data_IF_441513347580
#
_entry.id   IF_441513347580
#
_cell.length_a   1.000
_cell.length_b   1.000
_cell.length_c   1.000
_cell.angle_alpha   90.00
_cell.angle_beta   90.00
_cell.angle_gamma   90.00
#
_symmetry.space_group_name_H-M   'P 1'
#
loop_
_entity.id
_entity.type
_entity.pdbx_description
1 polymer ?
#
# COMPACT_ATOMS: atom_id res chain seq x y z
N UNK A 1 -35.34 -71.59 -41.45
CA UNK A 1 -36.53 -71.09 -41.85
C UNK A 1 -36.88 -70.67 -40.29
N UNK A 2 -37.97 -69.91 -40.75
CA UNK A 2 -38.50 -69.34 -39.76
C UNK A 2 -39.13 -69.35 -38.58
N UNK A 3 -39.18 -69.12 -37.58
CA UNK A 3 -40.05 -68.42 -36.09
C UNK A 3 -39.74 -66.89 -35.60
N UNK A 4 -41.05 -66.05 -35.48
CA UNK A 4 -41.15 -65.14 -34.83
C UNK A 4 -41.30 -65.18 -33.44
N UNK A 5 -41.00 -64.69 -32.79
CA UNK A 5 -41.41 -64.42 -31.24
C UNK A 5 -41.42 -63.01 -30.51
N UNK A 6 -42.68 -62.53 -30.57
CA UNK A 6 -42.91 -61.45 -29.79
C UNK A 6 -42.57 -61.40 -28.45
N UNK A 7 -42.49 -60.85 -27.66
CA UNK A 7 -42.70 -60.08 -26.19
C UNK A 7 -42.34 -58.85 -26.19
N UNK A 8 -43.55 -57.68 -25.77
CA UNK A 8 -43.10 -56.55 -24.82
C UNK A 8 -42.44 -55.99 -24.10
N UNK A 9 -42.45 -54.38 -24.71
CA UNK A 9 -41.94 -53.09 -23.86
C UNK A 9 -42.41 -53.11 -22.48
N UNK A 10 -41.82 -53.34 -21.57
CA UNK A 10 -42.01 -51.58 -20.36
C UNK A 10 -40.03 -51.47 -19.77
N UNK A 11 -40.20 -50.12 -19.90
CA UNK A 11 -39.27 -49.82 -18.59
C UNK A 11 -37.99 -49.09 -19.56
N UNK A 12 -37.97 -47.09 -19.67
CA UNK A 12 -37.13 -46.73 -19.81
C UNK A 12 -36.00 -47.09 -19.08
N UNK A 13 -34.62 -47.22 -18.96
CA UNK A 13 -33.44 -46.80 -17.80
C UNK A 13 -33.03 -45.95 -18.35
N UNK A 14 -32.90 -45.42 -16.91
CA UNK A 14 -32.72 -43.65 -16.57
C UNK A 14 -30.92 -44.52 -16.57
N UNK A 15 -29.99 -43.64 -17.31
CA UNK A 15 -28.57 -44.30 -17.55
C UNK A 15 -28.06 -43.35 -16.00
N UNK A 16 -27.36 -43.42 -14.73
CA UNK A 16 -26.78 -42.94 -13.75
C UNK A 16 -25.63 -42.53 -14.54
N UNK A 17 -25.26 -41.91 -15.24
CA UNK A 17 -23.71 -41.27 -15.33
C UNK A 17 -23.27 -41.06 -13.63
N UNK A 18 -22.55 -41.65 -13.22
CA UNK A 18 -21.83 -41.56 -12.15
C UNK A 18 -20.80 -40.59 -12.02
N UNK A 19 -20.48 -38.94 -12.52
CA UNK A 19 -19.42 -38.22 -13.03
C UNK A 19 -19.08 -38.42 -11.36
N UNK A 20 -17.47 -39.46 -11.18
CA UNK A 20 -17.00 -38.84 -10.27
C UNK A 20 -15.95 -37.59 -10.48
N UNK A 21 -16.74 -36.15 -9.76
CA UNK A 21 -15.87 -34.92 -9.43
C UNK A 21 -14.76 -35.29 -8.54
N UNK A 22 -13.64 -35.08 -9.05
CA UNK A 22 -12.33 -35.03 -8.60
C UNK A 22 -12.76 -32.76 -7.84
N UNK A 23 -12.95 -33.04 -6.59
CA UNK A 23 -13.23 -31.79 -5.88
C UNK A 23 -11.79 -31.56 -5.14
N UNK A 24 -11.08 -30.46 -5.93
CA UNK A 24 -9.81 -29.90 -5.51
C UNK A 24 -10.81 -29.02 -4.44
N UNK A 25 -10.29 -29.12 -3.23
CA UNK A 25 -10.65 -28.59 -1.93
C UNK A 25 -10.13 -27.25 -2.49
N UNK A 26 -10.99 -26.18 -2.52
CA UNK A 26 -10.91 -24.35 -2.59
C UNK A 26 -11.42 -24.62 -1.24
N UNK A 27 -10.43 -24.53 -0.41
CA UNK A 27 -10.60 -24.25 1.00
C UNK A 27 -10.16 -22.20 0.82
N UNK A 28 -11.49 -21.46 1.45
CA UNK A 28 -11.85 -20.20 1.24
C UNK A 28 -13.23 -19.36 1.51
N UNK A 29 -14.55 -20.80 1.69
CA UNK A 29 -15.82 -20.09 1.53
C UNK A 29 -16.04 -19.86 2.95
N UNK A 30 -16.12 -18.30 3.37
CA UNK A 30 -16.89 -17.80 3.96
C UNK A 30 -18.16 -17.01 3.56
N UNK A 31 -19.09 -17.93 3.65
CA UNK A 31 -20.16 -17.98 2.96
C UNK A 31 -21.54 -17.45 4.55
N UNK A 32 -21.60 -16.51 4.94
CA UNK A 32 -22.68 -16.44 5.95
C UNK A 32 -23.61 -15.72 5.37
N UNK A 33 -25.22 -16.34 5.47
CA UNK A 33 -26.46 -15.56 4.56
C UNK A 33 -26.89 -15.14 5.65
N UNK A 34 -27.36 -13.62 5.24
CA UNK A 34 -28.92 -13.18 6.60
C UNK A 34 -30.00 -13.22 5.86
N UNK A 35 -31.88 -13.53 6.14
CA UNK A 35 -32.56 -13.36 5.76
C UNK A 35 -32.72 -12.23 4.68
N UNK A 36 -33.82 -12.90 3.80
CA UNK A 36 -33.70 -11.67 2.61
C UNK A 36 -33.58 -10.10 2.83
N UNK A 37 -33.98 -8.85 2.48
CA UNK A 37 -33.65 -7.89 1.78
C UNK A 37 -35.02 -7.24 1.05
N UNK A 38 -35.27 -6.71 1.86
CA UNK A 38 -36.61 -5.47 0.76
C UNK A 38 -35.96 -4.22 0.68
N UNK A 39 -36.27 -3.16 -0.25
CA UNK A 39 -36.37 -1.67 -0.30
C UNK A 39 -37.51 -1.52 -0.67
N UNK A 40 -38.31 -0.91 0.49
CA UNK A 40 -39.55 -0.88 -0.35
C UNK A 40 -40.26 0.41 0.50
N UNK A 41 -40.81 1.66 0.09
CA UNK A 41 -41.28 2.59 0.74
C UNK A 41 -42.16 3.22 -0.32
N UNK A 42 -43.62 3.64 -0.35
CA UNK A 42 -44.74 4.24 -0.96
C UNK A 42 -44.18 4.92 -2.02
N UNK A 43 -42.73 5.76 -1.70
CA UNK A 43 -42.41 7.16 -1.80
C UNK A 43 -41.85 6.52 -3.29
N UNK A 44 -41.09 5.63 -3.44
CA UNK A 44 -40.87 4.46 -4.97
C UNK A 44 -41.35 4.33 -5.40
N UNK A 45 -42.88 3.80 -5.08
CA UNK A 45 -43.47 3.09 -6.48
C UNK A 45 -42.81 1.75 -7.38
N UNK A 46 -41.74 1.29 -6.23
CA UNK A 46 -41.18 -0.09 -7.20
C UNK A 46 -40.58 -0.55 -5.97
N UNK A 47 -40.86 -1.67 -5.84
CA UNK A 47 -39.84 -2.89 -4.80
C UNK A 47 -39.27 -3.59 -5.93
N UNK A 48 -37.71 -3.63 -4.69
CA UNK A 48 -36.75 -4.42 -5.01
C UNK A 48 -36.15 -5.04 -4.33
N UNK A 49 -36.52 -6.43 -3.87
CA UNK A 49 -35.97 -7.70 -3.34
C UNK A 49 -34.64 -8.61 -3.21
N UNK A 50 -33.98 -8.77 -2.65
CA UNK A 50 -32.88 -9.79 -2.35
C UNK A 50 -33.30 -10.43 -1.90
N UNK A 51 -33.29 -11.61 -2.61
CA UNK A 51 -33.63 -12.88 -1.89
C UNK A 51 -32.28 -13.59 -0.47
N UNK A 52 -31.28 -13.44 -0.42
CA UNK A 52 -30.08 -13.29 0.30
C UNK A 52 -29.01 -12.81 -0.18
N UNK A 53 -28.57 -12.06 1.05
CA UNK A 53 -27.75 -11.01 1.46
C UNK A 53 -26.70 -12.31 1.69
N UNK A 54 -25.54 -11.97 0.89
CA UNK A 54 -24.39 -13.29 1.16
C UNK A 54 -23.08 -12.01 1.37
N UNK A 55 -22.08 -12.71 2.31
CA UNK A 55 -21.30 -12.37 3.06
C UNK A 55 -19.89 -12.72 2.00
N UNK A 56 -19.14 -11.79 1.00
CA UNK A 56 -18.12 -12.22 0.36
C UNK A 56 -17.04 -12.13 0.79
N UNK A 57 -15.91 -12.59 0.27
CA UNK A 57 -14.66 -12.53 0.51
C UNK A 57 -14.15 -11.84 -0.77
N UNK A 58 -13.78 -10.31 -0.54
CA UNK A 58 -12.93 -9.42 -1.25
C UNK A 58 -12.18 -10.16 -2.05
N UNK A 59 -12.58 -10.12 -3.82
CA UNK A 59 -11.22 -10.82 -4.43
C UNK A 59 -11.28 -12.13 -5.09
N UNK A 60 -12.02 -12.86 -4.26
CA UNK A 60 -12.53 -14.26 -4.27
C UNK A 60 -14.19 -14.33 -4.90
N UNK A 61 -14.17 -15.67 -5.59
CA UNK A 61 -15.27 -16.29 -6.59
C UNK A 61 -15.56 -17.40 -5.04
N UNK A 62 -17.12 -16.86 -5.10
CA UNK A 62 -18.28 -18.04 -4.08
C UNK A 62 -19.14 -18.21 -5.07
N UNK A 63 -18.94 -19.77 -5.36
CA UNK A 63 -19.60 -20.71 -6.73
C UNK A 63 -21.22 -20.55 -5.67
N UNK A 64 -21.40 -20.71 -4.05
CA UNK A 64 -22.67 -20.77 -3.45
C UNK A 64 -23.22 -19.02 -3.41
N UNK A 65 -22.65 -18.20 -3.95
CA UNK A 65 -22.97 -16.78 -3.93
C UNK A 65 -24.00 -16.56 -4.89
N UNK A 66 -25.08 -17.28 -5.29
CA UNK A 66 -25.87 -17.07 -6.39
C UNK A 66 -26.84 -16.25 -5.57
N UNK A 67 -27.54 -15.20 -6.41
CA UNK A 67 -28.16 -14.04 -5.22
C UNK A 67 -29.04 -13.72 -6.35
N UNK A 68 -30.30 -13.61 -6.20
CA UNK A 68 -31.61 -13.53 -6.83
C UNK A 68 -32.05 -12.03 -6.54
N UNK A 69 -32.54 -11.52 -7.46
CA UNK A 69 -33.17 -9.74 -7.62
C UNK A 69 -34.24 -9.81 -8.19
N UNK A 70 -35.51 -9.35 -6.79
CA UNK A 70 -36.76 -9.06 -7.84
C UNK A 70 -37.03 -7.77 -8.01
N UNK A 71 -37.73 -7.29 -8.91
CA UNK A 71 -38.30 -5.49 -9.52
C UNK A 71 -39.48 -6.24 -9.72
N UNK A 72 -40.04 -5.86 -8.85
CA UNK A 72 -41.63 -4.72 -9.02
C UNK A 72 -41.78 -3.83 -9.11
N UNK A 73 -42.87 -3.59 -9.84
CA UNK A 73 -44.08 -2.05 -9.98
C UNK A 73 -45.20 -2.42 -8.46
N UNK A 74 -44.92 -1.69 -7.75
CA UNK A 74 -45.93 -1.20 -6.66
C UNK A 74 -47.31 -0.68 -6.91
N UNK A 75 -47.30 -0.24 -8.01
CA UNK A 75 -48.32 0.92 -8.20
C UNK A 75 -47.99 0.52 -9.89
N UNK A 76 -48.94 -0.25 -10.79
CA UNK A 76 -49.48 -0.43 -11.98
C UNK A 76 -48.95 0.79 -12.78
N UNK A 77 -48.23 1.16 -14.31
CA UNK A 77 -47.92 1.68 -14.54
C UNK A 77 -46.42 3.67 -14.20
N UNK A 78 -45.82 2.99 -12.98
CA UNK A 78 -44.70 3.18 -12.75
C UNK A 78 -43.55 3.33 -13.27
N UNK A 79 -43.22 2.27 -14.60
CA UNK A 79 -42.44 2.17 -15.50
C UNK A 79 -42.90 2.83 -16.61
N UNK A 80 -42.63 4.39 -16.79
CA UNK A 80 -43.26 5.07 -17.67
C UNK A 80 -42.79 4.61 -19.31
N UNK A 81 -43.93 4.82 -19.98
CA UNK A 81 -43.63 4.52 -21.17
C UNK A 81 -42.78 4.95 -22.00
N UNK A 82 -41.90 4.11 -22.65
CA UNK A 82 -40.89 4.64 -24.20
C UNK A 82 -39.75 5.37 -23.06
N UNK A 83 -39.78 4.64 -22.06
CA UNK A 83 -38.68 5.44 -20.68
C UNK A 83 -37.57 4.27 -20.26
N UNK A 84 -36.62 4.57 -20.01
CA UNK A 84 -35.71 3.58 -19.36
C UNK A 84 -35.76 3.41 -18.02
N UNK A 85 -35.49 2.25 -17.51
CA UNK A 85 -35.36 2.50 -15.87
C UNK A 85 -34.19 1.60 -15.34
N UNK A 86 -33.12 1.41 -14.87
CA UNK A 86 -31.53 1.43 -14.63
C UNK A 86 -31.31 0.54 -13.00
N UNK A 87 -30.93 -1.14 -13.03
CA UNK A 87 -30.90 -1.15 -12.08
C UNK A 87 -29.23 -1.78 -12.34
N UNK A 88 -28.61 -1.05 -10.93
CA UNK A 88 -27.13 -1.13 -11.04
C UNK A 88 -26.35 -1.59 -9.76
N UNK A 89 -25.22 -2.30 -9.85
CA UNK A 89 -23.88 -2.71 -9.06
C UNK A 89 -23.49 -1.53 -8.43
N UNK A 90 -23.19 -1.35 -7.17
CA UNK A 90 -22.19 -0.47 -6.88
C UNK A 90 -20.70 -0.44 -7.50
N UNK A 91 -19.98 0.10 -7.50
CA UNK A 91 -18.37 0.49 -8.29
C UNK A 91 -18.01 -0.82 -6.84
N UNK A 92 -17.23 -1.89 -8.09
CA UNK A 92 -16.42 -3.35 -7.28
C UNK A 92 -16.95 -3.93 -6.86
N UNK A 93 -18.52 -4.25 -7.32
CA UNK A 93 -19.71 -5.26 -7.44
C UNK A 93 -19.75 -6.07 -8.59
N UNK A 94 -19.42 -7.03 -9.18
CA UNK A 94 -20.13 -6.93 -10.17
C UNK A 94 -20.51 -8.67 -10.16
N UNK A 95 -21.40 -9.20 -11.36
CA UNK A 95 -21.49 -10.89 -11.39
C UNK A 95 -20.39 -11.05 -12.22
N UNK A 96 -20.21 -12.74 -12.60
CA UNK A 96 -19.41 -12.90 -13.18
C UNK A 96 -19.36 -13.92 -14.34
N UNK A 97 -21.19 -14.23 -14.75
CA UNK A 97 -21.51 -13.86 -16.04
C UNK A 97 -22.37 -12.51 -15.89
N UNK A 98 -22.38 -12.32 -17.13
CA UNK A 98 -23.97 -11.22 -17.64
C UNK A 98 -25.27 -11.64 -16.83
N UNK A 99 -25.11 -10.89 -16.36
CA UNK A 99 -26.64 -10.92 -15.26
C UNK A 99 -28.11 -11.50 -16.41
N UNK A 100 -28.28 -12.54 -16.02
CA UNK A 100 -29.64 -13.26 -16.03
C UNK A 100 -30.98 -12.49 -15.44
N UNK A 101 -31.67 -12.39 -16.63
CA UNK A 101 -33.37 -11.83 -16.14
C UNK A 101 -34.06 -12.77 -17.00
N UNK A 102 -34.72 -13.19 -16.45
CA UNK A 102 -37.07 -13.55 -16.63
C UNK A 102 -37.36 -12.40 -16.25
N UNK A 103 -38.60 -12.50 -17.14
CA UNK A 103 -40.38 -11.61 -17.11
C UNK A 103 -40.29 -12.69 -18.09
N UNK A 104 -41.97 -12.14 -17.78
CA UNK A 104 -43.19 -12.63 -18.52
C UNK A 104 -43.91 -11.63 -19.01
N UNK A 105 -43.60 -10.72 -19.82
CA UNK A 105 -44.15 -9.44 -20.47
C UNK A 105 -43.27 -8.84 -21.83
N UNK A 106 -43.31 -7.59 -21.95
CA UNK A 106 -43.46 -6.81 -23.01
C UNK A 106 -42.05 -6.00 -22.57
N UNK A 107 -41.86 -6.21 -22.14
CA UNK A 107 -40.19 -5.23 -21.54
C UNK A 107 -38.81 -5.41 -22.69
N UNK A 108 -38.36 -4.86 -22.63
CA UNK A 108 -37.00 -5.05 -23.29
C UNK A 108 -35.98 -4.74 -22.42
N UNK A 109 -34.80 -6.09 -22.55
CA UNK A 109 -33.94 -5.61 -20.96
C UNK A 109 -32.44 -6.60 -22.03
N UNK A 110 -31.87 -5.24 -21.31
CA UNK A 110 -30.56 -5.17 -22.39
C UNK A 110 -29.68 -5.92 -20.04
N UNK A 111 -28.58 -6.50 -20.54
CA UNK A 111 -27.74 -6.89 -19.40
C UNK A 111 -26.15 -6.64 -19.48
N UNK A 112 -25.60 -6.32 -18.68
CA UNK A 112 -24.11 -6.59 -18.63
C UNK A 112 -24.04 -7.10 -17.31
N UNK A 113 -22.38 -6.93 -16.58
CA UNK A 113 -21.92 -7.87 -15.64
C UNK A 113 -22.41 -6.67 -13.90
N UNK A 114 -22.41 -5.77 -14.58
CA UNK A 114 -22.98 -5.08 -13.84
C UNK A 114 -24.18 -4.12 -13.39
N UNK A 115 -24.97 -4.23 -14.69
CA UNK A 115 -25.91 -3.40 -14.95
C UNK A 115 -27.38 -3.93 -15.60
N UNK A 116 -28.31 -3.71 -15.49
CA UNK A 116 -29.64 -4.07 -15.99
C UNK A 116 -30.33 -2.69 -16.19
N UNK A 117 -30.72 -2.32 -17.97
CA UNK A 117 -31.29 -1.20 -18.49
C UNK A 117 -32.73 -1.96 -19.07
N UNK A 118 -33.53 -1.73 -18.48
CA UNK A 118 -35.29 -2.24 -18.69
C UNK A 118 -35.58 -1.02 -19.63
N UNK A 119 -35.97 -1.13 -20.92
CA UNK A 119 -36.57 -0.37 -21.50
C UNK A 119 -38.05 -0.52 -21.50
N UNK A 120 -38.57 0.32 -21.31
CA UNK A 120 -40.48 0.20 -21.40
C UNK A 120 -41.05 0.51 -22.96
N UNK A 121 -42.18 -0.40 -23.46
CA UNK A 121 -42.26 -0.20 -24.06
C UNK A 121 -43.09 1.32 -24.28
N UNK A 122 -43.28 1.45 -26.04
CA UNK A 122 -44.09 3.19 -25.96
C UNK A 122 -46.07 2.49 -25.24
N UNK A 123 -46.27 1.36 -26.08
CA UNK A 123 -47.60 0.91 -25.88
C UNK A 123 -47.48 -0.45 -25.20
N UNK A 124 -47.83 0.09 -23.75
CA UNK A 124 -47.74 -1.25 -22.68
C UNK A 124 -49.05 -2.05 -21.86
N UNK A 125 -48.94 -3.18 -20.98
CA UNK A 125 -49.67 -3.58 -20.34
C UNK A 125 -50.08 -2.76 -19.43
N UNK A 126 -51.57 -2.40 -19.23
CA UNK A 126 -51.82 -2.23 -17.61
C UNK A 126 -51.69 -2.74 -16.24
N UNK A 127 -51.21 -4.05 -16.56
CA UNK A 127 -50.35 -4.57 -15.75
C UNK A 127 -49.32 -4.57 -15.11
N UNK A 128 -48.98 -4.81 -13.76
CA UNK A 128 -47.55 -4.62 -13.34
C UNK A 128 -46.60 -5.07 -13.84
N UNK A 129 -45.73 -4.42 -13.66
CA UNK A 129 -44.23 -5.44 -14.28
C UNK A 129 -43.37 -5.85 -12.82
N UNK A 130 -43.37 -7.48 -13.43
CA UNK A 130 -42.41 -7.81 -12.29
C UNK A 130 -41.07 -9.00 -13.41
N UNK A 131 -39.95 -8.21 -13.07
CA UNK A 131 -39.26 -9.00 -13.53
C UNK A 131 -37.72 -10.09 -12.83
N UNK A 132 -37.04 -11.06 -12.54
CA UNK A 132 -36.35 -11.93 -11.63
C UNK A 132 -35.13 -11.68 -12.49
N UNK A 133 -33.93 -11.25 -11.69
CA UNK A 133 -32.47 -11.37 -11.68
C UNK A 133 -31.93 -12.21 -10.80
N UNK A 134 -30.86 -13.32 -11.69
CA UNK A 134 -30.24 -14.09 -10.68
C UNK A 134 -28.74 -13.50 -11.32
N UNK A 135 -27.62 -13.34 -10.44
CA UNK A 135 -26.47 -12.87 -10.53
C UNK A 135 -25.73 -13.52 -9.36
N UNK A 136 -24.66 -14.27 -9.92
CA UNK A 136 -23.02 -14.77 -8.88
C UNK A 136 -22.12 -13.54 -8.52
N UNK A 137 -22.20 -12.91 -7.41
CA UNK A 137 -21.76 -11.63 -6.98
C UNK A 137 -20.26 -11.83 -6.24
N UNK A 138 -19.71 -10.82 -7.03
CA UNK A 138 -17.61 -10.75 -6.76
C UNK A 138 -17.50 -9.35 -6.69
N UNK A 139 -16.74 -9.16 -5.38
CA UNK A 139 -16.49 -8.34 -5.16
C UNK A 139 -14.84 -7.74 -5.44
N UNK A 140 -14.79 -6.96 -5.71
CA UNK A 140 -13.29 -6.85 -5.85
C UNK A 140 -12.00 -6.97 -4.60
N UNK A 141 -11.16 -6.63 -5.13
CA UNK A 141 -10.34 -7.04 -3.32
C UNK A 141 -9.88 -5.99 -2.34
N UNK A 142 -10.26 -4.48 -3.49
CA UNK A 142 -10.40 -3.23 -2.46
C UNK A 142 -11.42 -2.92 -1.79
N UNK A 143 -12.32 -3.73 -1.79
CA UNK A 143 -13.89 -3.25 -1.17
C UNK A 143 -14.07 -4.31 -0.08
N UNK A 144 -14.61 -3.00 1.09
CA UNK A 144 -15.30 -4.05 2.18
C UNK A 144 -16.73 -3.12 2.41
N UNK A 145 -17.22 -3.69 3.81
CA UNK A 145 -18.39 -3.14 4.35
C UNK A 145 -19.72 -3.74 3.41
N UNK A 146 -20.73 -2.49 4.00
CA UNK A 146 -22.05 -3.08 3.05
C UNK A 146 -22.06 -2.51 1.88
N UNK A 147 -22.40 -3.21 0.90
CA UNK A 147 -22.71 -2.78 -0.53
C UNK A 147 -24.23 -2.80 -1.39
N UNK A 148 -24.09 -1.50 -1.69
CA UNK A 148 -26.23 -1.61 -1.59
C UNK A 148 -25.85 -1.29 -3.71
N UNK A 149 -26.93 -1.88 -4.39
CA UNK A 149 -27.43 -1.64 -5.25
C UNK A 149 -28.73 -0.71 -5.73
N UNK A 150 -28.72 0.23 -6.84
CA UNK A 150 -29.72 1.43 -6.94
C UNK A 150 -30.41 0.81 -8.14
N UNK A 151 -31.33 0.95 -8.20
CA UNK A 151 -32.63 1.42 -9.24
C UNK A 151 -32.70 2.61 -9.37
N UNK A 152 -32.99 3.69 -10.53
CA UNK A 152 -33.09 4.53 -11.16
C UNK A 152 -33.65 4.83 -12.22
N UNK A 153 -34.49 5.72 -12.78
CA UNK A 153 -35.04 5.63 -14.05
C UNK A 153 -36.27 7.03 -14.02
N UNK A 154 -36.61 7.42 -15.38
CA UNK A 154 -37.81 8.12 -15.23
C UNK A 154 -38.84 7.79 -14.32
N UNK A 155 -39.34 8.85 -13.97
CA UNK A 155 -40.60 8.15 -12.47
C UNK A 155 -40.94 7.35 -11.75
N UNK A 156 -38.82 6.94 -11.67
CA UNK A 156 -39.05 5.99 -10.24
C UNK A 156 -37.61 6.54 -10.08
N UNK A 157 -38.09 7.10 -8.21
CA UNK A 157 -37.01 7.66 -7.59
C UNK A 157 -35.87 6.67 -7.01
N UNK A 158 -34.80 7.38 -6.94
CA UNK A 158 -33.82 6.51 -6.59
C UNK A 158 -33.90 5.65 -5.46
N UNK A 159 -33.93 4.66 -5.51
CA UNK A 159 -33.49 3.47 -4.35
C UNK A 159 -32.96 2.43 -4.41
N UNK A 160 -32.30 2.60 -2.83
CA UNK A 160 -30.49 1.71 -2.75
C UNK A 160 -31.33 0.32 -1.75
N UNK A 161 -30.79 -0.82 -2.31
CA UNK A 161 -31.22 -2.06 -1.72
C UNK A 161 -29.56 -2.92 -1.54
N UNK A 162 -29.17 -3.31 0.25
CA UNK A 162 -28.46 -4.12 0.08
C UNK A 162 -28.82 -5.41 -0.39
N UNK A 163 -26.91 -5.53 -1.23
CA UNK A 163 -27.18 -6.78 -2.10
C UNK A 163 -26.08 -7.73 -1.76
N UNK A 164 -24.87 -6.66 -0.91
CA UNK A 164 -23.86 -7.82 -0.34
C UNK A 164 -23.12 -7.43 1.01
N UNK A 165 -22.42 -7.82 1.52
CA UNK A 165 -21.44 -7.60 2.86
C UNK A 165 -19.87 -7.96 2.19
N UNK A 166 -18.99 -7.62 2.01
CA UNK A 166 -17.89 -7.74 1.54
C UNK A 166 -16.61 -7.66 2.87
N UNK A 167 -16.07 -8.65 3.13
CA UNK A 167 -14.97 -8.57 3.97
C UNK A 167 -13.43 -8.53 2.99
N UNK A 168 -12.69 -7.66 3.59
CA UNK A 168 -11.41 -7.46 3.27
C UNK A 168 -10.61 -9.11 3.71
N UNK A 169 -10.45 -10.04 2.16
CA UNK A 169 -9.59 -10.82 2.21
C UNK A 169 -8.32 -10.76 2.39
N UNK A 170 -7.21 -9.78 1.76
CA UNK A 170 -6.19 -10.02 1.78
C UNK A 170 -5.98 -8.26 1.43
N UNK A 171 -4.90 -8.02 2.57
CA UNK A 171 -4.35 -6.64 2.49
C UNK A 171 -2.60 -6.78 2.63
N UNK A 172 -2.31 -5.76 1.89
CA UNK A 172 -0.59 -5.50 1.39
C UNK A 172 -0.60 -3.96 1.91
N UNK A 173 0.52 -3.71 2.58
CA UNK A 173 0.93 -2.20 3.28
C UNK A 173 2.84 -2.39 3.53
N UNK A 174 3.01 -1.22 3.58
CA UNK A 174 4.45 -1.44 3.69
C UNK A 174 4.63 -1.27 5.47
N UNK A 175 5.96 -2.05 6.02
CA UNK A 175 5.88 -1.63 7.33
C UNK A 175 6.19 -0.67 7.96
N UNK A 176 5.04 0.05 8.68
CA UNK A 176 5.52 1.42 8.86
C UNK A 176 6.95 1.59 9.61
N UNK A 177 7.69 2.30 9.47
CA UNK A 177 8.90 2.60 10.36
C UNK A 177 8.78 4.66 9.89
N UNK A 178 8.80 4.83 11.29
CA UNK A 178 8.85 5.81 11.85
C UNK A 178 10.53 6.68 11.27
N UNK A 179 11.24 6.36 10.62
CA UNK A 179 12.47 7.01 10.57
C UNK A 179 12.67 6.36 8.91
N UNK A 180 11.71 6.06 7.89
CA UNK A 180 11.95 5.95 6.69
C UNK A 180 11.70 7.31 6.34
N UNK A 181 13.23 7.48 5.34
CA UNK A 181 13.40 8.75 4.86
C UNK A 181 12.97 8.78 3.31
N UNK A 182 12.47 9.79 2.87
CA UNK A 182 12.03 10.16 1.22
C UNK A 182 13.55 9.55 0.42
N UNK A 183 13.11 8.84 -0.51
CA UNK A 183 14.35 8.66 -1.53
C UNK A 183 14.79 9.41 -2.34
N UNK A 184 16.02 9.87 -2.36
CA UNK A 184 16.85 11.33 -3.29
C UNK A 184 16.85 10.83 -4.70
N UNK A 185 16.84 11.43 -5.43
CA UNK A 185 16.47 11.62 -6.95
C UNK A 185 18.02 11.82 -7.23
N UNK A 186 18.06 10.74 -8.28
CA UNK A 186 19.23 10.43 -9.02
C UNK A 186 20.26 9.02 -8.19
N UNK A 187 20.00 8.75 -7.29
CA UNK A 187 20.29 7.17 -6.20
C UNK A 187 20.09 6.22 -6.82
N UNK A 188 21.11 5.77 -6.61
CA UNK A 188 21.00 4.15 -6.84
C UNK A 188 20.44 2.95 -6.00
N UNK A 189 19.66 2.36 -6.02
CA UNK A 189 19.99 0.92 -4.99
C UNK A 189 19.58 1.24 -3.42
N UNK A 190 18.61 2.27 -3.04
CA UNK A 190 18.34 2.79 -2.04
C UNK A 190 17.15 1.80 -0.96
N UNK A 191 17.57 1.94 0.49
CA UNK A 191 16.64 0.90 1.22
C UNK A 191 14.89 1.78 1.02
N UNK A 192 14.17 0.56 0.46
CA UNK A 192 12.86 1.28 0.50
C UNK A 192 12.47 0.35 1.89
N UNK A 193 11.21 0.45 2.49
CA UNK A 193 10.13 -0.51 2.94
C UNK A 193 9.81 -1.49 3.04
N UNK A 194 9.67 -3.07 3.74
CA UNK A 194 9.66 -3.95 3.76
C UNK A 194 7.90 -3.98 3.65
N UNK A 195 7.43 -5.48 2.54
CA UNK A 195 5.87 -5.21 2.40
C UNK A 195 5.25 -6.10 3.47
N UNK A 196 4.56 -5.78 3.65
CA UNK A 196 3.37 -7.39 4.27
C UNK A 196 2.04 -7.58 3.76
N UNK A 197 2.13 -8.47 2.65
CA UNK A 197 1.03 -9.57 1.86
C UNK A 197 0.69 -10.32 3.20
N UNK A 198 -0.53 -9.10 3.75
CA UNK A 198 -1.63 -10.36 4.74
C UNK A 198 -2.96 -11.19 4.54
N UNK A 199 -2.92 -12.30 4.65
CA UNK A 199 -4.26 -13.04 4.82
C UNK A 199 -4.73 -13.08 5.79
N UNK A 200 -6.35 -11.91 5.81
CA UNK A 200 -7.28 -12.26 7.05
C UNK A 200 -7.80 -13.17 6.77
N UNK A 201 -8.57 -13.35 5.62
CA UNK A 201 -9.07 -15.21 5.45
C UNK A 201 -8.46 -15.88 4.94
N UNK A 202 -8.08 -17.55 5.71
CA UNK A 202 -7.78 -17.85 4.99
C UNK A 202 -7.64 -18.25 3.57
N UNK A 203 -6.67 -18.86 2.78
CA UNK A 203 -6.72 -18.74 1.68
C UNK A 203 -6.84 -18.07 0.57
N UNK A 204 -7.32 -16.41 1.03
CA UNK A 204 -7.50 -15.77 0.49
C UNK A 204 -6.13 -15.24 -0.79
N UNK A 205 -4.98 -15.29 -0.72
CA UNK A 205 -4.14 -15.84 -1.72
C UNK A 205 -3.84 -17.04 -2.51
N UNK A 206 -4.78 -17.14 -3.22
CA UNK A 206 -5.05 -18.51 -4.28
C UNK A 206 -3.41 -18.97 -5.19
N UNK A 207 -3.81 -20.23 -5.01
CA UNK A 207 -3.00 -21.00 -5.85
C UNK A 207 -3.94 -21.70 -7.02
N UNK A 208 -3.93 -20.81 -8.25
CA UNK A 208 -4.66 -21.22 -9.69
C UNK A 208 -3.80 -21.40 -10.44
N UNK A 209 -3.78 -22.57 -11.25
CA UNK A 209 -2.66 -22.77 -11.97
C UNK A 209 -1.24 -22.10 -11.82
N UNK A 210 -0.53 -21.39 -12.80
CA UNK A 210 0.51 -20.79 -12.51
C UNK A 210 0.48 -19.10 -11.48
N UNK A 211 -0.56 -19.09 -10.42
CA UNK A 211 -0.74 -17.96 -9.75
C UNK A 211 -0.07 -16.90 -9.27
N UNK A 212 0.37 -15.66 -9.73
CA UNK A 212 1.66 -15.04 -8.97
C UNK A 212 1.12 -13.86 -8.39
N UNK A 213 1.97 -12.97 -7.42
CA UNK A 213 2.29 -11.75 -7.19
C UNK A 213 2.85 -10.79 -7.62
N UNK A 214 2.57 -9.87 -8.24
CA UNK A 214 3.59 -8.84 -8.58
C UNK A 214 3.09 -7.24 -8.48
N UNK A 215 4.52 -7.07 -7.92
CA UNK A 215 4.18 -5.32 -7.61
C UNK A 215 5.17 -4.40 -8.79
N UNK A 216 4.90 -3.18 -9.57
CA UNK A 216 5.62 -2.46 -10.02
C UNK A 216 5.44 -0.75 -9.12
N UNK A 217 6.74 -0.32 -9.39
CA UNK A 217 6.95 1.02 -9.43
C UNK A 217 6.37 1.95 -10.37
N UNK A 218 5.45 3.16 -10.80
CA UNK A 218 4.99 4.31 -11.50
C UNK A 218 6.63 4.24 -12.90
N UNK A 219 6.52 3.92 -14.11
CA UNK A 219 7.55 4.30 -14.79
C UNK A 219 8.01 6.07 -15.29
N UNK A 220 8.15 6.66 -14.18
CA UNK A 220 8.58 8.07 -13.86
C UNK A 220 10.11 8.34 -13.28
N UNK A 221 10.85 7.41 -13.40
CA UNK A 221 12.30 7.13 -13.32
C UNK A 221 12.60 6.99 -12.06
N UNK A 222 11.79 5.94 -11.50
CA UNK A 222 12.08 4.60 -10.62
C UNK A 222 12.17 3.45 -10.42
N UNK A 223 12.97 2.27 -10.41
CA UNK A 223 13.10 1.18 -10.67
C UNK A 223 13.68 0.25 -9.04
N UNK A 224 12.97 -0.64 -9.31
CA UNK A 224 13.60 -1.75 -8.25
C UNK A 224 15.41 -1.96 -8.70
N UNK A 225 15.74 -2.25 -8.12
CA UNK A 225 18.08 -2.05 -7.79
C UNK A 225 18.16 -3.93 -7.74
N UNK A 226 17.22 -4.80 -7.30
CA UNK A 226 17.70 -6.29 -6.57
C UNK A 226 16.63 -6.84 -6.46
N UNK A 227 16.81 -8.33 -6.59
CA UNK A 227 15.79 -9.64 -6.33
C UNK A 227 15.56 -9.21 -4.67
N UNK A 228 14.23 -9.02 -3.58
CA UNK A 228 14.21 -8.98 -2.68
C UNK A 228 14.15 -10.05 -2.29
N UNK A 229 13.95 -10.23 -0.68
CA UNK A 229 13.93 -11.50 0.17
C UNK A 229 12.64 -11.75 0.16
N UNK A 230 11.67 -12.72 0.22
CA UNK A 230 10.30 -13.07 -0.04
C UNK A 230 10.03 -14.14 1.20
N UNK A 231 9.54 -13.96 2.12
CA UNK A 231 9.54 -14.96 3.32
C UNK A 231 7.73 -15.55 3.64
N UNK A 232 7.54 -16.30 4.19
CA UNK A 232 6.05 -16.57 5.40
C UNK A 232 6.57 -16.33 6.97
N UNK A 233 6.04 -15.16 7.28
CA UNK A 233 6.80 -15.08 8.66
C UNK A 233 5.62 -15.61 9.60
N UNK A 234 4.23 -15.62 9.07
CA UNK A 234 3.05 -16.39 9.87
C UNK A 234 2.32 -17.35 9.16
N UNK A 235 0.93 -17.97 9.49
CA UNK A 235 0.73 -18.98 8.87
C UNK A 235 1.02 -20.25 8.48
N UNK A 236 0.50 -20.84 7.53
CA UNK A 236 0.70 -22.08 6.94
C UNK A 236 1.14 -22.11 4.82
N UNK A 237 0.80 -20.98 4.68
CA UNK A 237 0.69 -20.39 2.81
C UNK A 237 2.51 -21.01 2.86
N UNK A 238 2.57 -21.52 1.31
CA UNK A 238 4.01 -22.15 0.57
C UNK A 238 4.06 -20.90 -0.35
N UNK A 239 5.58 -19.97 -0.39
CA UNK A 239 5.50 -19.64 -1.54
C UNK A 239 6.89 -20.67 -2.33
N UNK A 240 6.32 -20.17 -3.71
CA UNK A 240 7.60 -20.96 -4.47
C UNK A 240 9.48 -19.88 -4.07
N UNK A 241 10.08 -19.96 -3.80
CA UNK A 241 11.03 -19.56 -3.29
C UNK A 241 12.17 -19.34 -4.60
N UNK A 242 12.21 -20.33 -5.74
CA UNK A 242 12.29 -19.98 -7.11
C UNK A 242 12.03 -19.18 -7.72
N UNK A 243 10.84 -18.58 -7.52
CA UNK A 243 10.05 -17.97 -8.62
C UNK A 243 9.95 -16.19 -7.94
N UNK A 244 11.04 -16.18 -7.40
CA UNK A 244 11.20 -14.42 -6.61
C UNK A 244 12.44 -14.27 -7.82
N UNK A 245 11.60 -13.05 -8.47
CA UNK A 245 12.41 -12.48 -9.34
C UNK A 245 12.05 -11.05 -10.04
N UNK A 246 13.10 -10.13 -10.62
CA UNK A 246 12.60 -9.42 -11.25
C UNK A 246 12.00 -9.12 -12.51
N UNK A 247 11.17 -8.63 -12.74
CA UNK A 247 10.58 -8.40 -14.45
C UNK A 247 10.56 -7.21 -15.12
N UNK A 248 11.12 -7.49 -16.09
CA UNK A 248 11.42 -6.16 -17.08
C UNK A 248 11.13 -5.50 -17.57
N UNK A 249 11.05 -4.27 -17.75
CA UNK A 249 10.31 -3.65 -18.34
C UNK A 249 9.84 -3.92 -19.41
N UNK A 250 10.38 -4.33 -20.69
CA UNK A 250 10.41 -4.98 -21.93
C UNK A 250 8.66 -6.20 -21.82
N UNK A 251 9.11 -6.80 -20.55
CA UNK A 251 7.83 -7.90 -20.35
C UNK A 251 6.56 -7.39 -19.88
N UNK A 252 6.72 -6.03 -19.97
CA UNK A 252 5.52 -5.79 -19.23
C UNK A 252 4.50 -4.97 -20.19
N UNK A 253 2.98 -5.45 -20.34
CA UNK A 253 1.99 -5.22 -21.17
C UNK A 253 1.87 -3.51 -21.32
N UNK A 254 2.10 -3.18 -20.64
CA UNK A 254 1.38 -1.56 -19.80
C UNK A 254 2.88 -0.75 -19.35
N UNK A 255 2.80 0.46 -20.65
CA UNK A 255 4.45 1.34 -20.78
C UNK A 255 4.17 1.96 -19.33
N UNK A 256 3.30 2.15 -18.54
CA UNK A 256 2.90 3.23 -17.59
C UNK A 256 3.84 2.49 -15.99
N UNK A 257 4.42 1.50 -16.03
CA UNK A 257 4.87 0.80 -15.06
C UNK A 257 6.72 0.71 -15.81
N UNK A 258 7.68 0.94 -14.48
CA UNK A 258 8.72 0.48 -14.28
C UNK A 258 9.17 -1.06 -14.36
N UNK A 259 10.55 -1.50 -13.98
CA UNK A 259 10.51 -3.21 -13.42
C UNK A 259 9.75 -3.22 -12.54
N UNK A 260 9.29 -4.76 -12.31
CA UNK A 260 8.50 -5.38 -11.06
C UNK A 260 9.15 -6.47 -10.86
N UNK A 261 8.63 -6.73 -9.34
CA UNK A 261 9.21 -7.92 -8.68
C UNK A 261 8.14 -9.09 -8.63
N UNK A 262 8.33 -10.05 -9.14
CA UNK A 262 7.28 -11.25 -9.00
C UNK A 262 7.58 -12.39 -7.84
N UNK A 263 6.63 -13.00 -7.46
CA UNK A 263 7.06 -14.54 -6.82
C UNK A 263 5.23 -14.89 -7.08
N UNK A 264 4.94 -16.86 -6.53
CA UNK A 264 4.13 -17.64 -6.97
C UNK A 264 4.00 -17.91 -5.95
N UNK A 265 3.08 -18.25 -5.73
CA UNK A 265 2.40 -18.86 -4.37
C UNK A 265 2.14 -20.22 -5.10
N UNK A 266 2.97 -21.23 -4.06
CA UNK A 266 3.02 -22.66 -4.39
C UNK A 266 1.84 -23.78 -3.65
N UNK A 267 1.63 -23.24 -2.38
CA UNK A 267 -0.02 -23.69 -1.79
C UNK A 267 -0.68 -22.77 -1.17
N UNK A 268 -2.05 -22.88 -1.03
CA UNK A 268 -2.89 -21.87 -0.49
C UNK A 268 -2.52 -22.37 1.22
N UNK A 269 -2.76 -21.25 1.96
CA UNK A 269 -2.62 -21.54 3.77
C UNK A 269 -4.46 -21.95 3.82
N UNK A 270 -4.18 -23.02 5.16
CA UNK A 270 -5.33 -23.32 5.46
C UNK A 270 -5.76 -22.32 6.61
N UNK A 271 -4.88 -21.41 6.91
CA UNK A 271 -5.42 -20.93 8.46
C UNK A 271 -4.78 -19.25 7.71
N UNK A 272 -5.17 -17.97 8.18
CA UNK A 272 -4.30 -16.58 8.29
C UNK A 272 -3.09 -16.72 7.70
N UNK A 273 -1.92 -16.13 6.43
CA UNK A 273 -0.92 -16.19 6.73
C UNK A 273 -0.27 -14.68 6.20
N UNK A 274 0.82 -14.68 6.57
CA UNK A 274 2.16 -13.35 6.13
C UNK A 274 2.61 -13.65 5.42
N UNK A 275 3.50 -13.12 4.60
CA UNK A 275 4.53 -13.14 3.68
C UNK A 275 4.94 -11.90 4.56
N UNK A 276 5.95 -11.85 4.37
CA UNK A 276 7.21 -10.17 4.33
C UNK A 276 7.89 -10.37 3.22
N UNK A 277 7.62 -9.20 2.20
CA UNK A 277 9.03 -8.81 1.66
C UNK A 277 9.73 -7.72 2.22
N UNK A 278 11.38 -8.58 2.23
CA UNK A 278 12.53 -7.45 2.66
C UNK A 278 13.28 -7.08 1.77
N UNK A 279 14.28 -6.50 2.20
CA UNK A 279 15.61 -6.05 1.56
C UNK A 279 15.14 -5.64 0.36
N UNK A 280 14.38 -4.83 0.08
CA UNK A 280 13.75 -4.12 -1.19
C UNK A 280 14.66 -2.85 -1.21
N UNK A 281 15.32 -2.82 -2.45
CA UNK A 281 15.96 -1.48 -2.90
C UNK A 281 15.39 -1.53 -4.25
N UNK A 282 15.63 0.67 -4.53
CA UNK A 282 14.83 1.51 -5.48
C UNK A 282 16.22 2.64 -6.09
N UNK A 283 16.02 2.56 -6.88
CA UNK A 283 17.21 3.51 -7.66
C UNK A 283 16.12 4.55 -8.23
N UNK A 284 16.51 5.65 -8.11
CA UNK A 284 15.73 6.81 -8.81
C UNK A 284 16.47 7.54 -9.70
N UNK A 285 16.22 8.34 -10.93
CA UNK A 285 16.56 9.28 -11.54
C UNK A 285 16.83 10.70 -10.92
N UNK A 286 17.25 11.73 -11.74
CA UNK A 286 17.44 13.08 -11.67
C UNK A 286 15.90 13.57 -12.65
N UNK A 287 15.42 13.10 -13.60
CA UNK A 287 13.98 13.53 -13.75
C UNK A 287 12.64 13.42 -13.31
N UNK A 288 13.12 12.60 -11.70
CA UNK A 288 11.60 12.39 -11.24
C UNK A 288 11.29 13.86 -10.16
N UNK A 289 9.37 14.25 -10.61
CA UNK A 289 9.30 15.19 -9.25
C UNK A 289 9.25 14.95 -8.26
N UNK A 290 9.20 15.94 -6.93
CA UNK A 290 9.45 16.01 -5.47
C UNK A 290 7.81 15.25 -5.31
N UNK A 291 7.72 14.08 -4.56
CA UNK A 291 5.96 13.71 -4.55
C UNK A 291 6.30 12.33 -3.65
N UNK A 292 4.92 11.75 -3.35
CA UNK A 292 4.81 10.59 -3.07
C UNK A 292 4.17 9.38 -4.23
N UNK A 293 4.99 8.50 -4.09
CA UNK A 293 4.78 6.88 -5.34
C UNK A 293 3.67 6.49 -5.04
N UNK A 294 3.11 5.75 -5.51
CA UNK A 294 2.67 4.48 -5.50
C UNK A 294 3.25 3.63 -5.99
N UNK A 295 2.43 2.19 -4.90
CA UNK A 295 3.05 0.70 -5.49
C UNK A 295 1.69 0.28 -5.95
N UNK A 296 2.26 -0.08 -7.36
CA UNK A 296 0.89 -1.30 -7.95
C UNK A 296 0.79 -2.27 -7.66
N UNK A 297 0.06 -3.25 -7.12
CA UNK A 297 -0.02 -4.51 -7.39
C UNK A 297 -0.57 -5.56 -8.01
N UNK A 298 -0.79 -6.83 -7.98
CA UNK A 298 -1.32 -7.12 -9.46
C UNK A 298 -0.64 -8.96 -9.35
N UNK A 299 -1.90 -9.81 -10.11
CA UNK A 299 -1.54 -11.02 -9.98
C UNK A 299 -2.69 -11.81 -9.94
N UNK A 300 -2.67 -13.48 -10.27
CA UNK A 300 -4.09 -13.87 -10.06
C UNK A 300 -3.58 -14.61 -8.69
N UNK A 301 -2.95 -14.56 -8.13
CA UNK A 301 -2.93 -15.12 -6.59
C UNK A 301 -3.89 -14.02 -6.00
N UNK A 302 -4.32 -13.22 -6.45
CA UNK A 302 -4.94 -11.60 -5.82
C UNK A 302 -6.28 -11.95 -6.05
N UNK A 303 -6.80 -11.42 -7.44
CA UNK A 303 -8.00 -12.02 -7.93
C UNK A 303 -8.20 -12.69 -8.96
N UNK A 304 -9.70 -13.04 -8.89
CA UNK A 304 -9.83 -14.06 -10.24
C UNK A 304 -9.58 -13.07 -11.27
N UNK A 305 -9.29 -14.28 -12.24
CA UNK A 305 -8.98 -13.90 -13.74
C UNK A 305 -10.23 -13.21 -14.52
N UNK A 306 -11.42 -13.78 -14.23
CA UNK A 306 -12.54 -12.67 -14.72
C UNK A 306 -12.75 -11.16 -14.41
N UNK A 307 -12.38 -11.25 -12.99
CA UNK A 307 -11.96 -10.09 -12.05
C UNK A 307 -11.09 -9.02 -12.58
N UNK A 308 -9.96 -9.20 -13.09
CA UNK A 308 -8.69 -8.83 -13.63
C UNK A 308 -8.98 -8.27 -15.05
N UNK A 309 -10.12 -8.38 -15.46
CA UNK A 309 -10.35 -7.39 -16.70
C UNK A 309 -10.16 -5.44 -16.57
N UNK A 310 -10.01 -5.38 -15.10
CA UNK A 310 -9.74 -4.19 -14.79
C UNK A 310 -8.00 -4.24 -14.37
N UNK A 311 -7.07 -3.79 -15.38
CA UNK A 311 -5.60 -3.73 -15.29
C UNK A 311 -5.33 -3.29 -14.25
N UNK A 312 -5.76 -3.33 -12.90
CA UNK A 312 -5.35 -2.55 -11.41
C UNK A 312 -5.78 -3.71 -10.06
N UNK A 313 -5.56 -4.53 -9.56
CA UNK A 313 -5.67 -4.99 -8.37
C UNK A 313 -5.91 -4.39 -6.79
N UNK A 314 -4.17 -3.89 -7.16
CA UNK A 314 -4.19 -2.62 -6.02
C UNK A 314 -2.89 -1.50 -6.00
N UNK A 315 -3.77 -0.15 -5.86
CA UNK A 315 -2.42 0.75 -5.50
C UNK A 315 -2.74 1.21 -4.47
N UNK A 316 -1.19 1.85 -3.71
CA UNK A 316 -1.25 2.24 -2.69
C UNK A 316 0.23 3.39 -2.34
N UNK A 317 -0.26 4.01 -1.44
CA UNK A 317 1.23 5.22 -1.03
C UNK A 317 2.39 4.90 -0.70
N UNK A 318 3.83 4.11 -1.22
CA UNK A 318 4.70 3.39 -0.55
C UNK A 318 5.84 4.20 -0.27
N UNK A 319 6.39 4.93 -1.13
CA UNK A 319 7.61 5.77 -1.08
C UNK A 319 7.72 6.85 -1.31
N UNK A 320 8.19 8.39 -0.59
CA UNK A 320 8.52 9.56 -0.98
C UNK A 320 9.54 9.56 -1.49
N UNK A 321 9.68 10.85 -2.63
CA UNK A 321 11.21 11.29 -3.25
C UNK A 321 11.19 12.67 -2.94
N UNK A 322 12.29 12.83 -2.66
CA UNK A 322 12.73 14.67 -2.80
C UNK A 322 14.04 14.61 -3.57
N UNK A 323 14.00 15.38 -3.82
CA UNK A 323 15.16 16.24 -4.92
C UNK A 323 15.47 17.59 -4.20
N UNK A 324 15.01 18.03 -3.41
CA UNK A 324 15.85 18.61 -2.48
C UNK A 324 16.91 17.89 -2.28
N UNK A 325 18.40 18.34 -3.07
CA UNK A 325 19.72 18.58 -3.01
C UNK A 325 20.08 18.66 -1.29
N UNK A 326 19.59 19.07 -0.07
CA UNK A 326 19.87 18.77 1.24
C UNK A 326 20.25 17.47 0.92
N UNK A 327 21.54 17.37 1.14
CA UNK A 327 22.32 16.55 2.20
C UNK A 327 21.51 16.79 3.13
N UNK A 328 20.26 15.67 3.35
CA UNK A 328 19.93 15.38 4.89
C UNK A 328 20.72 14.91 5.63
N UNK A 329 21.89 15.64 5.80
CA UNK A 329 22.49 15.62 7.30
C UNK A 329 21.56 15.11 8.34
N UNK A 330 21.73 13.68 8.50
CA UNK A 330 20.68 12.68 9.72
C UNK A 330 20.38 14.22 11.06
N UNK A 331 19.65 14.76 10.92
CA UNK A 331 19.73 15.58 12.27
C UNK A 331 19.49 14.20 13.40
N UNK A 332 21.01 14.02 13.42
CA UNK A 332 21.60 13.19 14.12
C UNK A 332 21.47 13.73 15.51
N UNK A 333 21.00 13.69 16.71
CA UNK A 333 21.22 14.09 18.15
C UNK A 333 22.23 14.07 19.11
N UNK A 334 23.76 14.92 18.69
CA UNK A 334 24.74 14.38 19.43
C UNK A 334 25.20 15.12 20.76
N UNK A 335 25.43 14.27 21.47
CA UNK A 335 25.21 14.78 22.86
C UNK A 335 26.91 15.17 23.99
N UNK A 336 27.50 15.39 24.43
CA UNK A 336 28.76 15.59 25.07
C UNK A 336 28.29 15.93 26.63
N UNK A 337 28.69 15.35 27.67
CA UNK A 337 28.46 15.51 28.92
C UNK A 337 29.77 16.06 29.67
N UNK A 338 29.37 16.58 31.07
CA UNK A 338 30.65 16.99 31.22
C UNK A 338 31.26 16.03 32.46
N UNK A 339 33.09 16.08 32.01
CA UNK A 339 33.37 14.98 32.96
C UNK A 339 33.74 13.84 32.26
N UNK A 340 33.06 13.39 31.42
CA UNK A 340 32.77 12.09 30.38
C UNK A 340 33.53 12.10 29.64
N UNK A 341 34.41 10.80 29.12
CA UNK A 341 35.57 10.23 28.21
C UNK A 341 34.46 10.22 26.94
N UNK A 342 33.35 10.10 26.41
CA UNK A 342 32.40 9.71 25.93
C UNK A 342 31.34 10.69 25.37
N UNK A 343 31.27 10.44 24.41
CA UNK A 343 30.11 11.37 23.48
C UNK A 343 29.04 9.97 22.77
N UNK A 344 28.04 10.66 22.26
CA UNK A 344 26.91 10.10 21.64
C UNK A 344 26.57 10.78 20.44
N UNK A 345 26.61 10.19 19.55
CA UNK A 345 26.00 10.51 17.76
C UNK A 345 25.14 9.72 17.50
N UNK A 346 23.65 10.19 17.70
CA UNK A 346 22.35 9.19 17.74
C UNK A 346 22.09 8.17 19.42
N UNK A 347 22.66 7.18 18.82
CA UNK A 347 22.18 5.82 19.59
C UNK A 347 24.16 5.46 19.81
N UNK A 348 24.80 5.89 18.97
CA UNK A 348 26.19 5.49 18.57
C UNK A 348 27.03 6.11 19.32
N UNK A 349 28.09 5.56 20.76
CA UNK A 349 29.19 5.71 21.40
C UNK A 349 30.27 5.97 20.68
N UNK A 350 31.14 7.48 21.10
CA UNK A 350 32.56 7.47 20.58
C UNK A 350 33.23 8.04 21.76
N UNK A 351 34.19 7.68 21.45
CA UNK A 351 35.72 8.17 23.08
C UNK A 351 36.00 9.37 22.38
N UNK A 352 36.40 10.35 23.67
CA UNK A 352 37.66 11.07 23.63
C UNK A 352 38.48 11.17 24.29
N UNK A 353 39.75 11.69 24.09
CA UNK A 353 41.05 11.64 24.72
C UNK A 353 40.87 12.89 25.74
N UNK A 354 40.09 13.85 25.67
CA UNK A 354 39.78 14.82 26.79
C UNK A 354 38.31 15.11 27.27
N UNK A 355 38.18 15.07 28.21
CA UNK A 355 36.48 15.23 29.01
C UNK A 355 36.77 16.63 28.64
N UNK A 356 34.76 16.94 28.36
CA UNK A 356 34.11 18.12 28.07
C UNK A 356 34.07 18.52 29.83
N UNK A 357 34.74 19.88 30.12
CA UNK A 357 34.28 20.98 31.28
C UNK A 357 33.36 22.31 30.70
N UNK A 358 33.26 22.84 31.93
CA UNK A 358 32.45 24.12 32.05
C UNK A 358 32.83 25.38 32.93
N UNK A 359 33.31 25.83 31.69
CA UNK A 359 33.83 27.51 32.08
C UNK A 359 33.31 28.60 31.73
N UNK A 360 32.81 29.50 32.18
CA UNK A 360 31.90 30.82 32.19
C UNK A 360 31.13 30.37 31.75
N UNK A 361 29.66 29.34 32.11
CA UNK A 361 28.61 29.36 31.86
C UNK A 361 28.70 28.42 30.57
N UNK A 362 29.89 28.22 30.13
CA UNK A 362 30.05 27.32 28.41
C UNK A 362 30.49 26.03 28.69
N UNK A 363 30.01 25.19 27.82
CA UNK A 363 30.56 23.73 27.87
C UNK A 363 31.88 23.65 27.09
N UNK A 364 32.87 23.50 27.24
CA UNK A 364 34.23 23.37 26.27
C UNK A 364 34.52 21.68 26.19
N UNK A 365 34.43 21.48 24.74
CA UNK A 365 34.82 20.34 24.28
C UNK A 365 35.94 20.52 22.91
N UNK A 366 36.71 19.35 22.99
CA UNK A 366 37.80 19.15 21.78
C UNK A 366 37.18 19.53 20.29
N UNK A 367 37.46 20.54 19.66
CA UNK A 367 36.91 20.93 18.35
C UNK A 367 36.76 19.82 17.43
N UNK A 368 37.75 18.61 17.32
CA UNK A 368 37.84 17.87 16.55
C UNK A 368 37.28 16.69 16.65
N UNK A 369 36.35 16.31 17.80
CA UNK A 369 35.45 15.56 18.25
C UNK A 369 34.23 16.52 18.10
N UNK A 370 33.69 17.41 18.17
CA UNK A 370 32.59 18.52 17.70
C UNK A 370 32.47 17.86 16.02
N UNK A 371 33.83 18.25 14.94
CA UNK A 371 33.84 18.28 13.88
C UNK A 371 33.40 17.01 13.14
N UNK A 372 33.94 15.69 13.85
CA UNK A 372 33.56 14.75 13.70
C UNK A 372 32.10 14.38 13.72
N UNK A 373 31.67 14.46 14.93
CA UNK A 373 30.49 14.41 15.49
C UNK A 373 29.37 15.24 14.41
N UNK A 374 29.73 16.59 13.69
CA UNK A 374 28.88 16.81 12.24
C UNK A 374 28.72 16.51 11.27
N UNK A 375 29.66 15.60 11.20
CA UNK A 375 30.21 14.89 9.75
C UNK A 375 31.54 15.68 9.01
N UNK A 376 32.13 17.00 9.93
CA UNK A 376 33.42 17.46 8.91
C UNK A 376 34.45 16.37 8.94
N UNK A 377 34.45 15.83 7.54
CA UNK A 377 36.08 15.22 7.73
C UNK A 377 37.28 16.10 7.90
N UNK A 378 38.35 14.76 8.20
CA UNK A 378 39.69 15.62 8.01
C UNK A 378 40.17 16.69 7.47
N UNK A 379 39.98 16.17 6.14
CA UNK A 379 40.40 17.11 4.97
C UNK A 379 39.62 18.44 5.25
N UNK A 380 38.92 18.49 5.60
CA UNK A 380 37.95 19.85 6.10
C UNK A 380 38.21 20.44 7.25
N UNK A 381 39.55 20.20 8.04
CA UNK A 381 39.80 20.51 8.85
C UNK A 381 41.39 21.09 8.94
N UNK A 382 42.32 22.52 8.65
CA UNK A 382 43.06 22.65 8.62
C UNK A 382 44.10 23.32 9.75
N UNK A 383 45.06 22.70 10.18
CA UNK A 383 45.99 23.05 11.61
C UNK A 383 46.83 23.81 10.93
N UNK A 384 46.70 25.04 11.56
CA UNK A 384 47.97 26.10 11.85
C UNK A 384 48.87 26.14 13.05
N UNK A 385 49.56 25.45 13.09
CA UNK A 385 50.81 25.18 13.96
C UNK A 385 51.80 26.69 14.42
N UNK A 386 52.28 27.14 13.38
CA UNK A 386 52.72 28.83 13.94
C UNK A 386 51.81 29.60 14.65
N UNK A 387 50.35 29.56 13.48
CA UNK A 387 49.47 30.76 14.26
C UNK A 387 48.59 30.17 16.05
N UNK A 388 48.43 28.53 15.65
CA UNK A 388 47.68 27.86 16.72
C UNK A 388 46.17 28.35 16.33
N UNK A 389 45.87 27.92 15.02
CA UNK A 389 44.69 28.45 15.04
C UNK A 389 44.14 27.22 13.85
N UNK A 390 43.22 26.83 14.00
CA UNK A 390 41.95 25.59 13.52
C UNK A 390 40.96 26.48 12.16
N UNK A 391 41.21 25.97 10.78
CA UNK A 391 40.29 26.28 9.79
C UNK A 391 39.50 25.01 9.40
N UNK A 392 38.29 25.57 9.64
CA UNK A 392 37.08 24.33 9.33
C UNK A 392 36.31 24.63 8.20
N UNK A 393 36.55 24.25 7.24
CA UNK A 393 35.58 24.28 5.96
C UNK A 393 34.53 23.38 5.69
N UNK A 394 33.17 23.94 5.80
CA UNK A 394 31.85 23.36 5.39
C UNK A 394 31.42 24.28 4.60
N UNK A 395 30.76 22.82 3.76
CA UNK A 395 29.88 23.70 2.58
C UNK A 395 30.88 25.01 2.04
N UNK A 396 30.01 26.36 2.24
CA UNK A 396 30.92 27.45 2.09
C UNK A 396 30.82 28.51 2.50
N UNK A 397 31.39 28.38 4.34
CA UNK A 397 31.85 28.43 5.14
C UNK A 397 33.37 28.63 5.40
N UNK A 398 34.18 28.98 5.91
CA UNK A 398 35.47 29.08 6.68
C UNK A 398 35.45 29.85 8.13
N UNK A 399 35.40 29.11 9.11
CA UNK A 399 35.65 29.26 10.24
C UNK A 399 36.78 29.26 10.85
N UNK A 400 37.48 30.04 11.52
CA UNK A 400 38.70 30.05 12.01
C UNK A 400 38.92 30.40 13.59
N UNK A 401 39.61 29.47 14.31
CA UNK A 401 39.29 29.31 15.72
C UNK A 401 40.97 29.81 16.34
N UNK A 402 41.38 30.69 16.80
CA UNK A 402 42.33 30.91 16.85
C UNK A 402 42.83 30.89 18.76
N UNK A 403 43.57 29.59 19.34
CA UNK A 403 43.54 29.07 20.57
C UNK A 403 43.91 30.63 21.39
N UNK A 404 43.75 31.11 22.73
CA UNK A 404 43.96 32.39 23.15
C UNK A 404 42.84 33.78 22.65
N UNK A 405 42.03 33.28 21.82
CA UNK A 405 41.50 34.73 20.89
C UNK A 405 39.93 34.37 21.84
N UNK A 406 39.39 35.43 21.76
CA UNK A 406 37.63 35.65 21.98
C UNK A 406 36.94 36.00 20.45
N UNK A 407 38.00 35.85 19.40
CA UNK A 407 37.70 36.54 18.31
C UNK A 407 37.12 35.13 17.09
N UNK A 408 36.26 35.33 16.70
CA UNK A 408 36.39 33.94 15.59
C UNK A 408 36.40 34.71 14.22
N UNK A 409 37.33 33.62 13.56
CA UNK A 409 36.56 33.99 11.61
C UNK A 409 36.01 33.81 10.87
N UNK A 410 34.88 34.49 10.36
CA UNK A 410 33.81 33.68 9.04
C UNK A 410 33.78 34.21 8.19
N UNK A 411 34.13 33.41 6.71
CA UNK A 411 34.05 34.27 5.77
C UNK A 411 34.82 35.63 5.47
N UNK A 412 36.40 35.84 6.14
CA UNK A 412 36.45 37.03 6.27
C UNK A 412 36.54 38.16 7.63
N UNK A 413 35.19 37.91 7.79
CA UNK A 413 34.19 38.62 9.16
C UNK A 413 35.38 38.06 10.67
N UNK A 414 34.90 39.38 11.12
CA UNK A 414 35.89 38.86 12.49
C UNK A 414 34.60 38.76 13.36
N UNK A 415 34.29 37.98 14.31
CA UNK A 415 33.15 38.00 15.18
C UNK A 415 33.48 38.20 16.58
N UNK A 416 33.45 38.98 17.38
CA UNK A 416 33.82 38.83 19.04
C UNK A 416 32.52 37.88 19.96
N UNK A 417 33.24 36.75 20.50
CA UNK A 417 32.72 35.85 21.05
C UNK A 417 32.48 35.87 22.87
N UNK A 418 31.75 35.57 23.55
CA UNK A 418 32.03 35.85 24.84
C UNK A 418 33.01 35.58 25.76
N UNK A 419 33.56 34.25 25.04
CA UNK A 419 34.60 33.70 25.88
C UNK A 419 36.26 33.42 24.80
N UNK A 420 36.94 33.30 25.72
CA UNK A 420 38.05 32.46 24.47
C UNK A 420 38.17 31.14 24.55
N UNK A 421 38.81 30.48 23.45
CA UNK A 421 39.38 29.42 23.12
C UNK A 421 40.27 28.72 23.44
N UNK A 422 40.23 27.30 24.15
CA UNK A 422 41.76 27.63 25.54
C UNK A 422 42.35 26.11 24.50
N UNK A 423 43.39 26.16 24.42
CA UNK A 423 44.03 25.25 24.25
C UNK A 423 44.60 24.15 25.79
N UNK A 424 44.04 23.23 25.57
CA UNK A 424 44.23 22.07 27.09
C UNK A 424 44.84 20.65 26.61
N UNK A 425 45.74 20.30 26.96
CA UNK A 425 46.46 19.06 26.87
C UNK A 425 46.97 19.15 25.65
N UNK A 426 47.52 20.01 24.64
CA UNK A 426 47.34 19.82 23.13
C UNK A 426 46.14 19.44 22.14
N UNK A 427 44.28 20.05 22.80
CA UNK A 427 43.22 20.28 22.55
C UNK A 427 43.01 21.50 22.45
N UNK A 428 42.24 21.98 21.24
CA UNK A 428 41.48 22.90 21.29
C UNK A 428 40.04 22.77 21.77
N UNK A 429 40.08 23.39 22.91
CA UNK A 429 38.98 23.14 23.79
C UNK A 429 37.55 24.68 22.79
N UNK A 430 36.62 24.49 23.15
CA UNK A 430 35.61 25.69 22.32
C UNK A 430 34.73 25.29 22.98
N UNK A 431 33.47 26.61 23.07
CA UNK A 431 32.49 26.27 24.12
C UNK A 431 31.42 26.07 22.80
N UNK A 432 31.00 24.71 22.60
CA UNK A 432 30.36 24.03 22.16
C UNK A 432 28.67 24.66 21.94
N UNK A 433 28.09 25.18 22.35
CA UNK A 433 27.05 25.70 21.94
C UNK A 433 27.24 27.30 20.90
N UNK A 434 28.46 27.79 21.26
CA UNK A 434 28.63 29.15 20.67
C UNK A 434 29.02 28.88 19.31
N UNK A 435 30.26 27.71 18.77
CA UNK A 435 30.89 27.01 18.06
C UNK A 435 30.08 26.41 16.90
N UNK A 436 28.94 25.54 17.80
CA UNK A 436 28.24 25.17 16.50
C UNK A 436 26.49 25.93 15.94
N UNK A 437 26.39 26.86 16.66
CA UNK A 437 25.71 28.00 16.33
C UNK A 437 26.49 28.67 14.63
N UNK A 438 27.36 28.84 14.68
CA UNK A 438 28.67 29.37 13.33
C UNK A 438 28.03 27.84 12.34
N UNK A 439 28.43 26.95 12.74
CA UNK A 439 27.93 25.93 11.77
C UNK A 439 26.43 25.57 11.74
N UNK A 440 25.62 26.38 12.45
CA UNK A 440 24.26 26.35 11.53
C UNK A 440 23.57 25.18 12.94
N UNK A 441 24.30 24.74 13.72
CA UNK A 441 23.87 23.58 14.68
C UNK A 441 23.61 24.33 16.14
N UNK A 442 21.96 23.72 16.52
CA UNK A 442 21.40 24.83 17.96
C UNK A 442 21.78 23.55 18.75
N UNK A 443 22.40 24.50 19.79
CA UNK A 443 22.27 23.65 21.36
C UNK A 443 21.53 23.93 22.20
N UNK A 444 21.01 22.71 23.05
CA UNK A 444 20.64 22.63 23.95
C UNK A 444 20.90 22.25 25.67
N UNK A 445 21.08 22.82 26.95
CA UNK A 445 21.83 22.24 27.60
C UNK A 445 20.45 21.87 28.68
N UNK A 446 21.20 20.56 29.50
CA UNK A 446 20.69 19.69 30.29
C UNK A 446 21.03 19.52 31.80
N UNK A 447 20.83 20.61 32.67
CA UNK A 447 21.64 20.69 33.66
C UNK A 447 21.76 19.39 34.56
N UNK A 448 20.43 18.91 35.16
CA UNK A 448 20.11 17.90 35.11
C UNK A 448 21.34 16.75 35.28
N UNK A 449 21.52 16.14 34.11
CA UNK A 449 22.16 15.34 33.61
C UNK A 449 23.48 15.42 32.98
N UNK A 450 23.88 17.12 33.02
CA UNK A 450 25.41 17.52 33.01
C UNK A 450 25.25 17.54 31.44
N UNK A 451 24.74 17.54 30.48
CA UNK A 451 24.76 17.39 29.00
C UNK A 451 24.11 18.25 28.07
N UNK A 452 24.67 18.60 27.24
CA UNK A 452 24.09 19.35 26.02
C UNK A 452 24.17 18.57 24.49
N UNK A 453 23.16 19.25 24.40
CA UNK A 453 22.61 18.46 22.98
C UNK A 453 22.64 19.14 21.68
N UNK A 454 22.86 18.73 20.48
CA UNK A 454 23.21 19.84 19.30
C UNK A 454 22.01 19.08 18.85
N UNK A 455 21.72 19.73 17.47
CA UNK A 455 20.67 19.12 16.89
C UNK A 455 20.07 20.57 15.51
#
# INVERSE_FOLDING_TARGET
>A
MIKRKTIQRVGSATLVISSILFSYPSYGQASSSDKSVKSEKEEYKVSVTVDKVHTLVAGKKDENALTTVEIEELIPGTFLPGREVTFSLPKGLSSVDKIKVWHNSDLRVETTTSKITIHVPAYRSEEKYKLTATMRLVARIDQEGELKATIKGDGVTESKVLIARVIQGASIEPVKNEKQRPLRLGVQAQPAPDLLFTERVAGAFRKEGNADITFHLPRVGMRFSEVPTVKVIKGDLQIDEHSVQLVEEKELKDDSYSNGITFKIKKESSKPSVIQVSDIKISTNRTMADGLYDLTVWGDALAHEKQLKDSKVMSFPYVSVNGSDEKHEVKREISFSVGELVYYIGHTEKKMNIAPYMKKNHIYAPIHHLAEALGIHENELLWDEASQTMTILKDKKILQLQAGSDIVGINSMKVPIPTDIEMKDAHIMVPLDVVAAFLGVKAKWEPASKKIILS
#
